data_IF_635908719967
#
_entry.id   IF_635908719967
#
_cell.length_a   1.000
_cell.length_b   1.000
_cell.length_c   1.000
_cell.angle_alpha   90.00
_cell.angle_beta   90.00
_cell.angle_gamma   90.00
#
_symmetry.space_group_name_H-M   'P 1'
#
loop_
_entity.id
_entity.type
_entity.pdbx_description
1 polymer ?
#
# COMPACT_ATOMS: atom_id res chain seq x y z
N UNK A 1 -24.21 14.79 -0.82
CA UNK A 1 -23.87 13.08 -0.60
C UNK A 1 -22.51 13.25 -0.40
N UNK A 2 -21.39 12.43 0.61
CA UNK A 2 -19.57 12.55 0.21
C UNK A 2 -19.35 11.38 -0.73
N UNK A 3 -18.18 11.80 -1.83
CA UNK A 3 -18.31 11.40 -2.73
C UNK A 3 -16.84 10.78 -2.71
N UNK A 4 -16.49 10.35 -3.50
CA UNK A 4 -15.06 9.50 -3.80
C UNK A 4 -13.58 10.30 -3.44
N UNK A 5 -13.87 11.40 -3.80
CA UNK A 5 -12.80 12.40 -3.33
C UNK A 5 -12.57 13.17 -2.45
N UNK A 6 -13.86 13.25 -1.63
CA UNK A 6 -14.08 13.43 -0.22
C UNK A 6 -13.48 12.33 1.12
N UNK A 7 -13.55 11.19 0.49
CA UNK A 7 -13.19 10.32 0.97
C UNK A 7 -11.78 9.74 1.57
N UNK A 8 -11.28 9.97 -0.39
CA UNK A 8 -9.71 9.68 -0.22
C UNK A 8 -9.05 10.90 0.38
N UNK A 9 -9.42 12.28 0.64
CA UNK A 9 -8.67 13.23 1.74
C UNK A 9 -9.12 13.04 2.69
N UNK A 10 -9.62 12.27 3.74
CA UNK A 10 -9.87 12.28 4.78
C UNK A 10 -8.44 11.77 5.53
N UNK A 11 -8.01 12.34 6.46
CA UNK A 11 -6.78 12.15 7.34
C UNK A 11 -7.00 11.02 7.46
N UNK A 12 -8.20 10.53 8.83
CA UNK A 12 -8.03 8.99 9.11
C UNK A 12 -8.24 7.55 8.07
N UNK A 13 -7.84 6.81 8.04
CA UNK A 13 -8.28 5.40 7.41
C UNK A 13 -9.38 4.87 7.67
N UNK A 14 -9.30 4.83 8.93
CA UNK A 14 -10.43 4.46 9.77
C UNK A 14 -11.89 4.66 9.36
N UNK A 15 -12.14 5.76 9.41
CA UNK A 15 -13.51 6.54 9.22
C UNK A 15 -13.58 5.97 8.09
N UNK A 16 -12.85 6.00 7.27
CA UNK A 16 -13.00 6.02 5.82
C UNK A 16 -13.37 4.18 5.52
N UNK A 17 -13.52 3.58 6.19
CA UNK A 17 -13.48 2.20 6.02
C UNK A 17 -14.64 1.67 7.27
N UNK A 18 -14.91 2.47 8.37
CA UNK A 18 -16.21 2.72 9.13
C UNK A 18 -17.16 3.02 8.32
N UNK A 19 -17.13 3.70 7.07
CA UNK A 19 -18.32 4.21 6.32
C UNK A 19 -18.62 3.87 5.09
N UNK A 20 -17.82 2.51 4.93
CA UNK A 20 -17.60 1.86 3.42
C UNK A 20 -19.08 0.91 3.17
N UNK A 21 -19.42 0.52 4.31
CA UNK A 21 -21.22 -0.13 4.64
C UNK A 21 -21.93 0.16 4.03
N UNK A 22 -22.22 1.50 4.47
CA UNK A 22 -23.28 2.91 4.04
C UNK A 22 -22.77 3.53 2.84
N UNK A 23 -21.63 3.62 2.46
CA UNK A 23 -20.72 4.68 1.11
C UNK A 23 -20.31 3.83 0.34
N UNK A 24 -21.00 3.92 -0.67
CA UNK A 24 -20.20 3.36 -2.22
C UNK A 24 -18.51 4.14 -2.45
N UNK A 25 -18.71 5.19 -2.14
CA UNK A 25 -18.07 6.21 -2.42
C UNK A 25 -16.05 6.10 -1.40
N UNK A 26 -17.09 5.83 0.13
CA UNK A 26 -16.22 5.48 0.89
C UNK A 26 -15.35 4.66 0.70
N UNK A 27 -16.76 3.13 0.52
CA UNK A 27 -15.90 1.50 -0.06
C UNK A 27 -14.63 1.75 -1.12
N UNK A 28 -14.89 2.37 -2.42
CA UNK A 28 -13.86 2.64 -3.11
C UNK A 28 -12.52 3.25 -2.56
N UNK A 29 -12.57 4.47 -1.79
CA UNK A 29 -11.17 5.29 -1.26
C UNK A 29 -10.85 3.84 -0.34
N UNK A 30 -11.26 3.56 0.26
CA UNK A 30 -10.99 2.60 1.33
C UNK A 30 -10.46 1.33 0.51
N UNK A 31 -10.72 0.72 -0.38
CA UNK A 31 -9.78 -0.18 -1.03
C UNK A 31 -8.55 0.76 -1.60
N UNK A 32 -9.02 1.77 -2.53
CA UNK A 32 -7.53 2.35 -2.60
C UNK A 32 -6.74 2.25 -1.48
N UNK A 33 -6.73 2.67 -0.91
CA UNK A 33 -5.91 3.19 0.60
C UNK A 33 -5.72 1.81 0.94
N UNK A 34 -6.51 0.98 1.19
CA UNK A 34 -5.75 -0.48 1.66
C UNK A 34 -4.70 -0.91 0.70
N UNK A 35 -4.76 -0.86 -0.98
CA UNK A 35 -4.07 -1.49 -2.29
C UNK A 35 -2.52 -0.35 -2.09
N UNK A 36 -2.69 0.38 -1.73
CA UNK A 36 -1.63 1.71 -1.76
C UNK A 36 -0.71 1.39 -0.38
N UNK A 37 -1.56 1.09 0.61
CA UNK A 37 -0.67 0.54 1.71
C UNK A 37 -0.01 -0.78 1.61
N UNK A 38 -0.93 -1.42 1.36
CA UNK A 38 -0.22 -2.88 0.75
C UNK A 38 0.82 -3.22 -0.13
N UNK A 39 0.78 -2.03 -1.30
CA UNK A 39 2.30 -1.68 -2.01
C UNK A 39 3.33 -0.92 -1.35
N UNK A 40 2.70 0.50 -0.18
CA UNK A 40 3.70 0.54 0.35
C UNK A 40 4.95 -0.47 0.93
N UNK A 41 3.88 -1.29 1.83
CA UNK A 41 4.55 -2.26 2.27
C UNK A 41 5.58 -3.42 1.68
N UNK A 42 4.85 -3.89 0.65
CA UNK A 42 5.99 -4.39 0.04
C UNK A 42 7.17 -3.83 -0.48
N UNK A 43 6.92 -2.71 -0.83
CA UNK A 43 8.05 -1.55 -1.42
C UNK A 43 9.05 -1.29 -0.50
N UNK A 44 7.97 -0.72 1.06
CA UNK A 44 8.75 -0.11 2.08
C UNK A 44 9.80 -1.04 2.91
N UNK A 45 9.33 -2.44 2.77
CA UNK A 45 10.11 -3.90 3.17
C UNK A 45 11.20 -4.08 2.44
N UNK A 46 11.62 -2.99 1.77
CA UNK A 46 13.14 -3.11 0.98
C UNK A 46 13.90 -1.88 1.59
N UNK A 47 13.19 -1.16 1.98
CA UNK A 47 13.41 0.72 2.47
C UNK A 47 13.67 0.62 4.36
N UNK A 48 13.62 -0.82 4.75
CA UNK A 48 14.38 -1.36 6.17
C UNK A 48 15.57 -1.19 5.65
N UNK A 49 16.41 -0.33 5.25
CA UNK A 49 17.28 0.08 4.89
C UNK A 49 18.10 0.88 5.84
N UNK A 50 19.50 0.40 5.94
CA UNK A 50 20.74 0.88 6.71
C UNK A 50 20.78 2.47 6.09
N UNK A 51 20.80 3.28 7.62
CA UNK A 51 20.32 4.70 7.62
C UNK A 51 19.07 5.21 8.14
N UNK A 52 18.42 4.33 8.59
CA UNK A 52 17.03 3.82 9.71
C UNK A 52 17.98 4.89 10.92
N UNK A 53 17.30 6.50 11.59
CA UNK A 53 18.22 7.14 12.65
C UNK A 53 17.57 6.50 14.10
N UNK A 54 18.48 5.11 14.14
CA UNK A 54 17.81 4.26 15.71
C UNK A 54 17.54 5.56 16.64
N UNK A 55 18.19 6.55 16.60
CA UNK A 55 18.21 8.04 17.71
C UNK A 55 18.20 9.17 16.81
N UNK A 56 17.06 10.62 17.49
CA UNK A 56 17.70 11.71 16.79
C UNK A 56 19.14 12.09 17.29
N UNK A 57 19.42 12.20 16.10
CA UNK A 57 21.00 12.68 16.17
C UNK A 57 21.15 13.85 17.21
N UNK A 58 20.14 14.76 17.29
CA UNK A 58 20.04 15.83 18.51
C UNK A 58 20.24 15.05 20.06
N UNK A 59 19.60 13.78 20.37
CA UNK A 59 19.41 13.44 21.32
C UNK A 59 21.13 12.38 21.55
N UNK A 60 21.35 12.31 20.64
CA UNK A 60 23.32 11.84 20.23
C UNK A 60 24.23 13.40 20.57
N UNK A 61 23.67 14.33 20.34
CA UNK A 61 24.75 15.41 20.17
C UNK A 61 25.01 16.55 21.77
N UNK A 62 23.89 15.55 22.36
CA UNK A 62 23.87 16.40 23.93
C UNK A 62 22.85 18.00 23.34
N UNK A 63 22.40 18.15 25.39
CA UNK A 63 21.36 19.14 24.53
C UNK A 63 22.14 20.69 24.01
N UNK A 64 22.20 21.19 23.53
CA UNK A 64 22.12 22.26 23.00
C UNK A 64 20.81 23.26 22.69
N UNK A 65 21.01 23.74 24.31
CA UNK A 65 19.64 24.98 24.41
C UNK A 65 19.32 25.98 23.36
N UNK A 66 18.39 25.61 22.51
CA UNK A 66 17.79 26.40 20.99
C UNK A 66 17.86 25.74 19.86
N UNK A 67 18.22 24.47 19.78
CA UNK A 67 18.40 24.17 18.14
C UNK A 67 17.37 22.45 18.17
N UNK A 68 16.15 22.68 19.12
CA UNK A 68 15.79 21.51 18.72
C UNK A 68 14.24 21.70 17.85
N UNK A 69 13.97 21.48 17.23
CA UNK A 69 12.70 21.10 16.38
C UNK A 69 12.72 20.41 15.13
N UNK A 70 13.31 20.84 14.13
CA UNK A 70 12.98 20.32 12.69
C UNK A 70 13.58 18.84 12.69
N UNK A 71 14.92 18.29 13.61
CA UNK A 71 14.88 16.82 13.75
C UNK A 71 13.96 16.13 13.77
N UNK A 72 13.79 16.20 15.27
CA UNK A 72 12.31 16.09 15.80
C UNK A 72 11.12 15.18 15.43
N UNK A 73 11.00 16.32 14.27
CA UNK A 73 8.94 16.25 13.72
C UNK A 73 10.04 15.20 12.76
N UNK A 74 10.95 15.11 12.25
CA UNK A 74 11.48 14.30 11.16
C UNK A 74 11.67 12.40 11.90
N UNK A 75 12.04 12.39 13.07
CA UNK A 75 11.81 11.09 13.45
C UNK A 75 10.29 11.08 14.13
N UNK A 76 9.78 11.75 14.91
CA UNK A 76 8.35 12.24 14.80
C UNK A 76 6.89 11.39 13.80
N UNK A 77 7.96 12.21 12.58
CA UNK A 77 6.91 11.81 12.08
C UNK A 77 7.32 10.29 11.11
N UNK A 78 8.53 10.16 11.46
CA UNK A 78 8.69 8.71 10.70
C UNK A 78 8.38 7.45 11.82
N UNK A 79 8.37 8.22 12.60
CA UNK A 79 7.67 6.81 14.10
C UNK A 79 6.16 7.28 14.05
N UNK A 80 5.64 8.46 13.41
CA UNK A 80 4.35 8.30 13.21
C UNK A 80 3.92 7.77 12.09
N UNK A 81 4.77 7.59 10.53
CA UNK A 81 4.38 6.98 9.46
C UNK A 81 5.52 5.52 9.51
N UNK A 82 5.45 4.95 10.74
CA UNK A 82 6.54 3.61 11.00
C UNK A 82 5.60 2.79 10.06
N UNK A 83 6.00 1.91 9.23
CA UNK A 83 5.01 0.55 8.96
C UNK A 83 4.70 0.01 9.89
N UNK A 84 4.88 0.11 11.13
CA UNK A 84 4.18 -0.66 12.01
C UNK A 84 3.05 -0.19 12.88
N UNK A 85 2.41 1.22 12.27
CA UNK A 85 1.06 1.10 12.63
C UNK A 85 -0.24 0.28 12.90
N UNK A 86 -1.24 0.38 13.46
CA UNK A 86 -2.30 -0.84 13.38
C UNK A 86 -2.81 -0.86 11.81
N UNK A 87 -2.89 0.34 11.18
CA UNK A 87 -3.31 0.03 9.79
C UNK A 87 -2.68 -0.82 8.67
N UNK A 88 -1.76 -0.45 9.61
CA UNK A 88 -0.53 -1.10 8.54
C UNK A 88 -0.52 -2.45 8.68
N UNK A 89 -0.34 -2.51 9.87
CA UNK A 89 -0.91 -4.59 10.82
C UNK A 89 -1.91 -4.58 10.18
N UNK A 90 -3.03 -3.93 9.73
CA UNK A 90 -4.81 -4.31 9.36
C UNK A 90 -4.43 -4.73 7.86
N UNK A 91 -4.10 -4.04 6.95
CA UNK A 91 -3.68 -4.28 5.91
C UNK A 91 -2.84 -5.28 5.31
N UNK A 92 -1.42 -5.81 6.19
CA UNK A 92 -0.36 -7.12 6.06
C UNK A 92 -1.18 -7.65 6.24
N UNK A 93 -2.04 -7.73 7.38
CA UNK A 93 -3.45 -8.90 7.79
C UNK A 93 -4.19 -9.47 6.88
N UNK A 94 -4.67 -8.62 5.63
CA UNK A 94 -5.67 -8.75 4.61
C UNK A 94 -4.88 -9.29 3.57
N UNK A 95 -3.67 -8.90 3.39
CA UNK A 95 -3.08 -9.41 2.56
C UNK A 95 -2.66 -10.40 2.62
N UNK A 96 -2.15 -11.28 3.66
CA UNK A 96 -2.26 -12.72 3.98
C UNK A 96 -3.18 -13.20 3.62
N UNK A 97 -4.87 -12.73 3.82
CA UNK A 97 -5.65 -13.53 3.86
C UNK A 97 -6.30 -13.77 2.41
N UNK A 98 -5.83 -12.79 1.32
CA UNK A 98 -5.98 -13.01 -0.28
C UNK A 98 -4.89 -14.31 -0.53
N UNK A 99 -5.77 -14.71 -1.32
CA UNK A 99 -5.17 -15.88 -2.53
C UNK A 99 -3.94 -15.19 -2.92
N UNK A 100 -2.59 -16.00 -2.92
CA UNK A 100 -0.93 -14.73 -3.13
C UNK A 100 -1.00 -14.74 -4.34
N UNK A 101 -1.54 -15.68 -5.33
CA UNK A 101 -1.55 -15.07 -6.94
C UNK A 101 -2.03 -14.07 -7.61
N UNK A 102 -3.44 -13.66 -6.94
CA UNK A 102 -4.48 -12.70 -6.76
C UNK A 102 -3.98 -11.63 -6.28
N UNK A 103 -3.83 -11.97 -5.08
CA UNK A 103 -3.10 -10.15 -4.28
C UNK A 103 -1.78 -9.80 -4.88
N UNK A 104 -0.56 -10.51 -5.72
CA UNK A 104 0.23 -10.43 -6.64
C UNK A 104 -0.61 -9.72 -7.59
N UNK A 105 -1.36 -10.69 -8.35
CA UNK A 105 -1.92 -9.86 -9.55
C UNK A 105 -2.60 -8.38 -9.58
N UNK A 106 -3.25 -7.95 -8.27
CA UNK A 106 -3.88 -6.79 -7.83
C UNK A 106 -2.72 -5.63 -7.58
N UNK A 107 -1.43 -6.28 -7.06
CA UNK A 107 -0.49 -5.19 -6.83
C UNK A 107 0.61 -5.03 -8.03
N UNK A 108 0.62 -5.81 -9.07
CA UNK A 108 1.68 -5.79 -10.11
C UNK A 108 0.38 -4.89 -10.92
N UNK A 109 -1.20 -4.44 -10.59
CA UNK A 109 -1.61 -4.02 -11.55
C UNK A 109 -1.79 -2.07 -10.59
N UNK A 110 -2.01 -2.07 -9.58
CA UNK A 110 -1.48 -1.28 -8.63
C UNK A 110 -0.39 -0.46 -8.94
N UNK A 111 1.06 -0.59 -9.31
CA UNK A 111 1.88 -0.14 -9.23
C UNK A 111 2.08 0.11 -10.40
N UNK A 112 1.24 -0.72 -11.85
CA UNK A 112 1.84 0.25 -12.86
C UNK A 112 1.60 1.57 -13.29
N UNK A 113 2.30 2.29 -13.79
CA UNK A 113 2.65 3.42 -14.27
C UNK A 113 2.42 3.47 -15.95
N UNK A 114 1.04 3.65 -16.52
CA UNK A 114 1.26 4.22 -18.08
C UNK A 114 2.77 4.95 -18.60
N UNK A 115 2.73 4.58 -19.49
CA UNK A 115 4.42 5.72 -20.37
C UNK A 115 3.86 6.82 -20.77
N UNK A 116 3.11 7.66 -20.09
CA UNK A 116 2.09 8.85 -20.64
C UNK A 116 3.28 9.86 -19.83
N UNK A 117 3.50 9.55 -18.89
CA UNK A 117 4.54 10.32 -18.03
C UNK A 117 6.06 10.47 -18.20
N UNK A 118 6.36 11.35 -18.47
CA UNK A 118 8.19 11.84 -18.45
C UNK A 118 8.80 11.28 -16.93
N UNK A 119 9.79 10.24 -17.41
CA UNK A 119 10.46 9.47 -16.27
C UNK A 119 10.58 8.36 -16.54
N UNK A 120 11.70 7.93 -15.81
CA UNK A 120 12.41 6.62 -15.90
C UNK A 120 11.72 5.77 -14.81
N UNK A 121 11.13 4.66 -14.83
CA UNK A 121 10.75 3.54 -13.68
C UNK A 121 10.60 2.45 -14.05
N UNK A 122 10.88 1.37 -13.59
CA UNK A 122 10.85 -0.29 -13.73
C UNK A 122 9.12 -0.52 -13.81
N UNK A 123 8.57 0.30 -13.49
CA UNK A 123 6.71 0.32 -12.99
C UNK A 123 6.23 1.30 -14.40
N UNK A 124 7.13 1.19 -15.30
CA UNK A 124 6.68 2.21 -16.39
C UNK A 124 6.36 1.60 -17.88
N UNK A 125 5.39 0.66 -17.17
CA UNK A 125 5.34 -0.40 -18.53
C UNK A 125 3.72 -0.28 -18.96
N UNK A 126 3.47 -0.83 -20.44
CA UNK A 126 2.05 -1.36 -20.82
C UNK A 126 1.43 -2.66 -20.43
N UNK A 127 0.12 -3.29 -20.62
CA UNK A 127 -0.41 -4.00 -19.61
C UNK A 127 0.21 -5.38 -20.04
N UNK A 128 0.66 -5.27 -21.28
CA UNK A 128 1.44 -6.38 -21.85
C UNK A 128 2.73 -6.59 -21.56
N UNK A 129 3.68 -5.53 -21.58
CA UNK A 129 5.03 -5.95 -20.85
C UNK A 129 5.19 -5.92 -19.37
N UNK A 130 3.75 -5.60 -18.67
CA UNK A 130 3.66 -6.55 -16.62
C UNK A 130 3.86 -7.31 -17.37
N UNK A 131 2.84 -8.55 -17.91
CA UNK A 131 2.87 -9.71 -18.12
C UNK A 131 4.20 -10.01 -18.63
N UNK A 132 5.29 -9.76 -19.63
CA UNK A 132 6.43 -9.98 -20.10
C UNK A 132 7.23 -9.93 -19.34
N UNK A 133 7.31 -8.79 -18.14
CA UNK A 133 8.32 -8.45 -17.52
C UNK A 133 8.12 -9.27 -15.57
N UNK A 134 6.77 -9.67 -15.71
CA UNK A 134 6.14 -10.14 -14.47
C UNK A 134 6.93 -10.87 -13.19
N UNK A 135 7.71 -11.74 -13.39
CA UNK A 135 8.88 -12.40 -12.91
C UNK A 135 9.86 -11.15 -12.24
N UNK A 136 10.87 -10.00 -12.78
CA UNK A 136 11.15 -9.08 -12.39
C UNK A 136 10.48 -8.39 -11.45
N UNK A 137 9.16 -8.03 -11.94
CA UNK A 137 8.33 -7.08 -10.88
C UNK A 137 8.10 -7.36 -10.09
N UNK A 138 7.61 -8.85 -9.81
CA UNK A 138 7.33 -9.96 -8.72
C UNK A 138 8.20 -9.64 -7.53
N UNK A 139 9.53 -10.24 -8.35
CA UNK A 139 10.42 -9.75 -7.17
C UNK A 139 11.23 -8.17 -6.76
N UNK A 140 10.01 -7.27 -7.67
CA UNK A 140 10.25 -6.01 -6.95
C UNK A 140 9.37 -5.17 -6.00
N UNK A 141 8.03 -6.72 -5.74
CA UNK A 141 7.45 -6.21 -4.80
C UNK A 141 7.20 -7.49 -3.60
N UNK A 142 8.13 -8.17 -3.70
CA UNK A 142 8.82 -9.50 -2.86
C UNK A 142 7.85 -10.44 -2.75
N UNK A 143 7.29 -10.78 -4.46
CA UNK A 143 6.33 -11.99 -4.19
C UNK A 143 6.49 -12.40 -5.60
N UNK A 144 7.66 -12.98 -5.54
CA UNK A 144 7.98 -14.03 -6.63
C UNK A 144 7.86 -15.15 -5.94
N UNK A 145 8.04 -15.53 -4.67
CA UNK A 145 7.35 -17.10 -4.60
C UNK A 145 6.39 -17.31 -4.34
N UNK A 146 5.96 -18.54 -5.08
CA UNK A 146 4.75 -19.75 -4.80
C UNK A 146 3.75 -18.37 -6.02
N UNK A 147 3.92 -17.72 -6.95
CA UNK A 147 3.37 -16.95 -7.47
C UNK A 147 3.23 -17.71 -8.85
N UNK A 148 2.28 -18.82 -9.42
CA UNK A 148 2.94 -19.01 -10.83
C UNK A 148 2.18 -17.57 -11.76
N UNK A 149 3.25 -18.31 -13.20
CA UNK A 149 2.66 -17.29 -14.37
C UNK A 149 2.01 -16.81 -14.76
N UNK A 150 0.89 -15.35 -14.79
CA UNK A 150 0.20 -14.96 -15.34
C UNK A 150 0.54 -15.30 -17.11
N UNK A 151 -0.43 -15.97 -17.69
CA UNK A 151 -0.56 -16.77 -19.35
C UNK A 151 -0.68 -15.12 -20.13
N UNK A 152 -1.72 -14.29 -20.11
CA UNK A 152 -1.81 -13.24 -20.90
C UNK A 152 -1.97 -12.19 -19.64
N UNK A 153 -2.75 -11.05 -20.31
CA UNK A 153 -2.80 -9.78 -19.51
C UNK A 153 -4.53 -10.11 -19.04
N UNK A 154 -5.34 -10.96 -19.50
CA UNK A 154 -6.60 -11.24 -18.87
C UNK A 154 -6.87 -12.13 -17.85
N UNK A 155 -5.40 -12.80 -17.41
CA UNK A 155 -5.68 -13.84 -16.54
C UNK A 155 -4.95 -12.90 -15.48
N UNK A 156 -3.97 -12.24 -16.00
CA UNK A 156 -4.26 -10.92 -14.83
C UNK A 156 -4.84 -10.17 -13.86
N UNK A 157 -5.58 -9.85 -14.96
CA UNK A 157 -6.57 -8.68 -14.77
C UNK A 157 -7.92 -9.32 -14.41
N UNK A 158 -8.05 -10.72 -14.65
CA UNK A 158 -9.47 -11.45 -14.15
C UNK A 158 -8.85 -11.45 -12.41
N UNK A 159 -7.33 -12.15 -12.08
CA UNK A 159 -6.80 -12.38 -10.57
C UNK A 159 -6.80 -11.20 -9.98
N UNK A 160 -6.41 -10.16 -10.55
CA UNK A 160 -6.16 -8.83 -9.44
C UNK A 160 -8.18 -8.52 -9.18
N UNK A 161 -9.03 -8.54 -10.29
CA UNK A 161 -10.33 -7.97 -10.04
C UNK A 161 -11.27 -9.07 -8.92
N UNK A 162 -10.38 -10.18 -8.77
CA UNK A 162 -11.02 -10.99 -7.51
C UNK A 162 -10.61 -10.87 -6.76
N UNK A 163 -9.46 -10.51 -6.72
CA UNK A 163 -9.00 -9.59 -5.23
C UNK A 163 -9.61 -8.32 -5.03
N UNK A 164 -9.55 -7.82 -5.49
CA UNK A 164 -10.33 -6.20 -5.85
C UNK A 164 -11.57 -6.24 -5.03
N UNK A 165 -12.46 -7.34 -5.40
CA UNK A 165 -14.30 -7.96 -5.47
C UNK A 165 -14.02 -8.34 -4.36
N UNK A 166 -13.08 -9.20 -3.54
CA UNK A 166 -12.80 -9.57 -2.52
C UNK A 166 -12.27 -8.82 -1.57
N UNK A 167 -11.99 -8.08 -1.35
CA UNK A 167 -11.20 -6.90 -0.45
C UNK A 167 -12.66 -6.13 -0.27
N UNK A 168 -13.09 -5.53 -1.37
CA UNK A 168 -14.49 -4.71 -1.03
C UNK A 168 -15.59 -5.26 -0.44
N UNK A 169 -16.21 -6.69 -0.96
CA UNK A 169 -16.90 -7.29 0.04
C UNK A 169 -16.61 -7.42 1.42
N UNK A 170 -14.83 -7.53 1.79
CA UNK A 170 -14.90 -7.32 3.46
C UNK A 170 -14.84 -5.67 3.82
N UNK A 171 -14.94 -4.99 2.99
CA UNK A 171 -15.87 -3.65 3.49
C UNK A 171 -16.77 -3.56 3.34
N UNK A 172 -17.68 -4.33 3.03
CA UNK A 172 -19.39 -4.38 3.08
C UNK A 172 -19.47 -5.28 4.10
N UNK A 173 -19.34 -6.08 4.76
CA UNK A 173 -19.08 -7.67 5.42
C UNK A 173 -18.35 -6.63 6.86
N UNK A 174 -17.84 -5.71 6.93
CA UNK A 174 -17.10 -5.07 8.34
C UNK A 174 -16.13 -6.09 8.64
N UNK A 175 -15.94 -7.06 8.27
CA UNK A 175 -14.60 -8.16 8.20
C UNK A 175 -12.98 -7.17 8.44
N UNK A 176 -12.83 -6.03 7.94
CA UNK A 176 -11.96 -5.30 8.27
C UNK A 176 -11.73 -4.81 9.79
N UNK A 177 -10.76 -5.52 10.66
CA UNK A 177 -10.53 -5.00 11.79
C UNK A 177 -10.66 -3.42 11.92
N UNK A 178 -11.47 -3.21 12.56
CA UNK A 178 -11.87 -1.86 13.63
C UNK A 178 -10.70 -1.43 13.93
N UNK A 179 -9.84 -0.43 14.31
CA UNK A 179 -8.73 0.09 15.28
C UNK A 179 -9.69 -0.26 16.56
N UNK A 180 -9.16 -0.86 17.48
CA UNK A 180 -9.62 -1.20 19.13
C UNK A 180 -9.08 -0.11 20.03
#
# INVERSE_FOLDING_TARGET
MRDYDYWLKAGNPWSVVAAAPGSEGARQAALTRIIDTMLELQLDHRHISPGWPAVSIAALAGEMPGGGGGHDQMLLASMRYSPDSEWHRACAMLLRKLPRRQAAAMLLQAARIRPDKAGESVWMVTARQLVERQALLLRQICMAEGVAPFESVEALEVAARRARNRLRQWLADEIVPAAA
#
